data_IF_252953572837
#
_entry.id   IF_252953572837
#
_cell.length_a   1.000
_cell.length_b   1.000
_cell.length_c   1.000
_cell.angle_alpha   90.00
_cell.angle_beta   90.00
_cell.angle_gamma   90.00
#
_symmetry.space_group_name_H-M   'P 1'
#
loop_
_entity.id
_entity.type
_entity.pdbx_description
1 polymer ?
#
# COMPACT_ATOMS: atom_id res chain seq x y z
N UNK A 1 -10.53 -23.59 34.07
CA UNK A 1 -10.39 -22.89 32.65
C UNK A 1 -9.13 -22.95 32.18
N UNK A 2 -8.23 -23.48 31.34
CA UNK A 2 -7.08 -23.57 30.63
C UNK A 2 -6.87 -21.89 30.64
N UNK A 3 -5.62 -21.57 31.34
CA UNK A 3 -5.19 -20.11 31.04
C UNK A 3 -4.82 -19.94 29.57
N UNK A 4 -5.58 -18.74 29.13
CA UNK A 4 -5.58 -18.37 27.66
C UNK A 4 -3.80 -17.48 27.07
N UNK A 5 -3.35 -18.09 26.15
CA UNK A 5 -2.11 -17.31 25.94
C UNK A 5 -1.83 -16.32 25.59
N UNK A 6 -1.08 -15.09 26.68
CA UNK A 6 -1.33 -14.01 26.24
C UNK A 6 -0.34 -13.47 24.72
N UNK A 7 -0.86 -12.89 24.23
CA UNK A 7 -0.35 -12.00 22.48
C UNK A 7 -0.46 -10.80 22.26
N UNK A 8 0.70 -10.50 22.33
CA UNK A 8 0.81 -8.87 21.50
C UNK A 8 1.05 -9.00 19.84
N UNK A 9 0.27 -8.41 19.08
CA UNK A 9 0.13 -8.26 17.80
C UNK A 9 0.99 -6.93 17.50
N UNK A 10 2.13 -6.70 16.62
CA UNK A 10 2.72 -5.79 16.48
C UNK A 10 2.23 -5.46 14.85
N UNK A 11 1.38 -4.03 14.82
CA UNK A 11 1.31 -3.66 14.23
C UNK A 11 -0.54 -2.78 14.33
N UNK A 12 -0.91 -2.12 14.35
CA UNK A 12 -2.00 -1.15 14.10
C UNK A 12 -2.71 -0.36 12.87
N UNK A 13 -2.69 -1.21 11.61
CA UNK A 13 -3.53 -0.26 10.78
C UNK A 13 -4.36 -1.24 9.63
N UNK A 14 -3.43 -2.51 9.68
CA UNK A 14 -4.26 -3.14 8.76
C UNK A 14 -4.00 -4.42 8.93
N UNK A 15 -2.94 -5.29 8.46
CA UNK A 15 -2.79 -6.88 8.51
C UNK A 15 -3.16 -7.03 9.95
N UNK A 16 -2.47 -6.36 10.85
CA UNK A 16 -2.36 -6.87 12.24
C UNK A 16 -4.19 -6.73 12.75
N UNK A 17 -5.20 -5.87 12.06
CA UNK A 17 -6.81 -6.07 12.51
C UNK A 17 -7.07 -7.41 11.58
N UNK A 18 -6.55 -7.98 10.52
CA UNK A 18 -6.94 -8.54 9.79
C UNK A 18 -6.74 -10.28 10.73
N UNK A 19 -5.07 -10.29 10.77
CA UNK A 19 -4.44 -11.35 11.56
C UNK A 19 -5.71 -10.94 12.83
N UNK A 20 -5.84 -10.81 13.63
CA UNK A 20 -6.45 -10.72 14.71
C UNK A 20 -8.18 -11.12 14.68
N UNK A 21 -8.65 -10.57 13.28
CA UNK A 21 -10.09 -11.16 13.12
C UNK A 21 -10.11 -12.55 13.01
N UNK A 22 -9.39 -12.96 11.98
CA UNK A 22 -9.55 -14.51 11.62
C UNK A 22 -9.13 -15.49 12.35
N UNK A 23 -7.61 -14.93 12.91
CA UNK A 23 -6.99 -15.97 13.42
C UNK A 23 -7.10 -15.85 15.46
N UNK A 24 -7.56 -15.03 15.53
CA UNK A 24 -7.41 -14.80 17.70
C UNK A 24 -8.95 -14.18 17.90
N UNK A 25 -9.67 -13.89 17.29
CA UNK A 25 -10.78 -13.02 17.79
C UNK A 25 -11.88 -14.35 18.40
N UNK A 26 -12.34 -14.91 17.99
CA UNK A 26 -13.11 -15.94 18.53
C UNK A 26 -12.41 -17.55 18.90
N UNK A 27 -11.04 -17.32 19.21
CA UNK A 27 -10.12 -18.77 19.47
C UNK A 27 -9.85 -18.77 21.06
N UNK A 28 -10.46 -19.09 22.24
CA UNK A 28 -10.63 -18.98 23.61
C UNK A 28 -9.30 -19.48 23.57
N UNK A 29 -7.94 -20.27 23.03
CA UNK A 29 -6.99 -20.13 23.63
C UNK A 29 -6.18 -19.62 23.83
N UNK A 30 -6.16 -18.10 23.10
CA UNK A 30 -5.61 -17.02 23.42
C UNK A 30 -6.08 -15.87 23.62
N UNK A 31 -5.29 -14.75 24.55
CA UNK A 31 -5.86 -13.77 24.99
C UNK A 31 -4.70 -12.16 23.85
N UNK A 32 -5.45 -11.62 23.14
CA UNK A 32 -4.93 -10.43 23.17
C UNK A 32 -5.01 -9.78 23.56
N UNK A 33 -3.82 -9.22 23.77
CA UNK A 33 -3.43 -8.37 25.25
C UNK A 33 -3.17 -6.74 24.90
N UNK A 34 -2.68 -6.61 23.52
CA UNK A 34 -2.44 -5.38 23.05
C UNK A 34 -2.11 -5.17 21.52
N UNK A 35 -2.07 -4.05 20.84
CA UNK A 35 -1.50 -4.02 19.49
C UNK A 35 -0.16 -3.27 19.69
N UNK A 36 0.79 -2.95 19.21
CA UNK A 36 2.23 -2.20 19.14
C UNK A 36 1.96 -1.50 17.88
N UNK A 37 2.07 -0.09 17.62
CA UNK A 37 2.54 0.49 16.37
C UNK A 37 3.86 1.57 16.11
N UNK A 38 4.45 1.39 15.20
CA UNK A 38 5.53 2.59 14.95
C UNK A 38 4.98 3.68 14.05
N UNK A 39 4.36 3.57 12.99
CA UNK A 39 4.15 4.32 11.77
C UNK A 39 3.02 5.81 11.94
N UNK A 40 2.11 5.19 12.78
CA UNK A 40 1.32 6.28 12.89
C UNK A 40 1.32 6.81 14.05
N UNK A 41 1.76 8.71 13.85
CA UNK A 41 1.25 9.42 15.39
C UNK A 41 0.11 9.06 15.78
N UNK A 42 0.57 9.73 17.26
CA UNK A 42 -0.57 10.26 18.35
C UNK A 42 -1.55 8.37 18.10
N UNK A 43 -1.38 7.48 18.05
CA UNK A 43 -2.32 6.02 18.19
C UNK A 43 -1.98 5.72 19.53
N UNK A 44 -1.25 6.21 20.53
CA UNK A 44 -1.32 6.01 21.87
C UNK A 44 -2.36 6.11 22.58
N UNK A 45 -2.63 5.39 22.97
CA UNK A 45 -4.35 5.55 24.33
C UNK A 45 -5.52 5.18 23.19
N UNK A 46 -5.67 4.82 22.26
CA UNK A 46 -6.80 4.07 21.16
C UNK A 46 -7.07 2.77 21.55
N UNK A 47 -7.98 2.10 21.61
CA UNK A 47 -8.64 0.91 21.85
C UNK A 47 -9.05 0.69 20.39
N UNK A 48 -9.23 -0.44 20.18
CA UNK A 48 -9.55 -1.11 19.19
C UNK A 48 -11.18 -1.81 19.75
N UNK A 49 -12.03 -1.81 19.32
CA UNK A 49 -13.53 -1.31 20.09
C UNK A 49 -13.73 -2.52 20.13
N UNK A 50 -14.64 -2.97 21.03
CA UNK A 50 -15.48 -4.23 21.22
C UNK A 50 -15.84 -4.53 20.39
N UNK A 51 -17.01 -3.62 19.99
CA UNK A 51 -17.69 -4.09 18.61
C UNK A 51 -17.25 -4.67 18.11
N UNK A 52 -15.73 -4.60 17.78
CA UNK A 52 -15.17 -5.13 16.48
C UNK A 52 -14.68 -6.57 17.07
N UNK A 53 -14.04 -6.14 17.80
CA UNK A 53 -13.13 -7.13 18.76
C UNK A 53 -13.98 -8.57 19.42
N UNK A 54 -15.14 -7.98 19.27
CA UNK A 54 -16.03 -9.49 20.21
C UNK A 54 -16.32 -9.67 21.35
N UNK A 55 -17.05 -10.78 21.58
CA UNK A 55 -17.17 -11.35 23.26
C UNK A 55 -16.30 -11.75 24.23
N UNK A 56 -15.44 -12.09 23.54
CA UNK A 56 -14.07 -12.40 24.39
C UNK A 56 -13.12 -10.99 24.81
N UNK A 57 -13.35 -9.85 24.03
CA UNK A 57 -12.65 -9.00 24.30
C UNK A 57 -13.69 -7.60 24.67
N UNK A 58 -14.43 -7.90 25.99
CA UNK A 58 -15.51 -6.85 26.20
C UNK A 58 -15.38 -5.49 26.51
N UNK A 59 -13.69 -5.05 27.29
CA UNK A 59 -13.43 -3.86 26.98
C UNK A 59 -12.25 -3.40 25.49
N UNK A 60 -12.23 -3.73 24.71
CA UNK A 60 -11.77 -4.22 23.92
C UNK A 60 -10.26 -4.16 23.47
N UNK A 61 -9.33 -3.99 22.75
CA UNK A 61 -8.03 -3.92 22.99
C UNK A 61 -6.89 -2.70 22.77
N UNK A 62 -6.30 -2.56 23.63
CA UNK A 62 -5.43 -1.32 23.56
C UNK A 62 -4.49 -1.19 22.51
N UNK A 63 -4.00 -0.28 22.20
CA UNK A 63 -2.60 0.46 20.82
C UNK A 63 -1.68 1.15 22.03
N UNK A 64 -0.59 0.25 21.85
CA UNK A 64 0.82 1.56 22.30
C UNK A 64 1.51 1.30 21.39
N UNK A 65 2.83 2.43 21.59
CA UNK A 65 3.94 2.37 20.75
C UNK A 65 5.14 1.33 20.83
N UNK A 66 5.13 0.64 20.13
CA UNK A 66 6.27 -0.17 19.70
C UNK A 66 7.62 -0.34 21.02
N UNK A 67 7.73 1.19 21.05
CA UNK A 67 9.31 1.25 21.76
C UNK A 67 8.78 0.69 23.23
N UNK A 68 7.38 0.12 23.43
CA UNK A 68 6.91 -0.30 24.66
C UNK A 68 7.25 -2.02 24.69
N UNK A 69 7.44 -2.20 24.04
CA UNK A 69 7.05 -4.02 23.32
C UNK A 69 7.68 -4.80 24.61
N UNK A 70 8.91 -4.27 25.04
CA UNK A 70 9.71 -5.29 26.04
C UNK A 70 8.81 -5.41 27.08
N UNK A 71 8.63 -4.17 27.67
CA UNK A 71 8.00 -3.64 28.37
C UNK A 71 6.77 -4.59 29.10
N UNK A 72 6.00 -4.51 28.01
CA UNK A 72 4.46 -5.03 27.96
C UNK A 72 4.63 -6.26 27.93
N UNK A 73 5.71 -7.09 27.39
CA UNK A 73 5.68 -8.75 27.39
C UNK A 73 5.78 -8.78 28.92
N UNK A 74 6.67 -8.39 29.52
CA UNK A 74 6.98 -8.64 31.28
C UNK A 74 6.02 -8.02 32.07
N UNK A 75 5.09 -6.82 31.92
CA UNK A 75 3.56 -6.56 32.77
C UNK A 75 2.65 -7.45 33.04
N UNK A 76 2.42 -7.59 31.32
CA UNK A 76 1.37 -8.77 30.84
C UNK A 76 1.60 -9.86 30.91
N UNK A 77 2.44 -10.30 31.42
CA UNK A 77 3.16 -11.76 31.18
C UNK A 77 2.80 -12.04 29.40
N UNK A 78 3.48 -11.59 28.36
CA UNK A 78 2.68 -12.08 27.32
C UNK A 78 4.14 -13.39 26.84
N UNK A 79 3.13 -14.23 25.92
CA UNK A 79 3.90 -15.65 25.72
C UNK A 79 4.43 -16.00 24.56
N UNK A 80 2.85 -15.03 23.53
CA UNK A 80 3.56 -15.09 22.18
C UNK A 80 3.22 -13.42 21.55
N UNK A 81 4.28 -12.78 20.55
CA UNK A 81 4.11 -12.20 19.62
C UNK A 81 4.03 -12.11 18.23
N UNK A 82 3.23 -11.87 17.49
CA UNK A 82 2.84 -11.82 16.11
C UNK A 82 3.05 -10.67 15.15
N UNK A 83 3.95 -11.05 14.47
CA UNK A 83 4.42 -9.97 13.85
C UNK A 83 3.95 -9.41 12.85
N UNK A 84 3.53 -8.49 12.24
CA UNK A 84 1.64 -8.07 11.10
C UNK A 84 2.74 -7.00 9.98
N UNK A 85 3.94 -7.01 10.41
CA UNK A 85 4.00 -5.31 9.65
C UNK A 85 4.87 -6.35 8.33
N UNK A 86 4.77 -5.49 7.21
CA UNK A 86 5.25 -5.76 5.63
C UNK A 86 6.04 -4.70 5.24
N UNK A 87 6.70 -4.82 4.60
CA UNK A 87 7.63 -4.09 3.43
C UNK A 87 8.83 -3.86 4.06
N UNK A 88 9.41 -4.72 5.00
CA UNK A 88 10.76 -4.57 5.70
C UNK A 88 11.51 -5.53 5.54
N UNK A 89 13.22 -5.52 5.98
CA UNK A 89 13.96 -6.48 5.30
C UNK A 89 13.88 -7.60 6.13
N UNK A 90 14.63 -8.35 6.18
CA UNK A 90 14.87 -9.55 7.24
C UNK A 90 15.58 -9.34 8.44
N UNK A 91 16.07 -8.34 8.41
CA UNK A 91 17.03 -8.02 9.59
C UNK A 91 16.30 -7.44 11.05
N UNK A 92 15.56 -6.43 10.34
CA UNK A 92 14.37 -5.91 10.88
C UNK A 92 13.16 -6.70 11.45
N UNK A 93 13.35 -7.75 10.97
CA UNK A 93 12.20 -9.05 11.51
C UNK A 93 12.59 -9.66 12.50
N UNK A 94 14.47 -10.37 12.17
CA UNK A 94 14.74 -11.02 13.32
C UNK A 94 15.52 -10.33 14.62
N UNK A 95 15.40 -8.93 14.37
CA UNK A 95 15.38 -7.96 15.39
C UNK A 95 14.27 -7.95 16.47
N UNK A 96 13.39 -8.20 15.75
CA UNK A 96 11.94 -8.03 16.51
C UNK A 96 11.64 -9.61 17.20
N UNK A 97 12.25 -10.16 16.38
CA UNK A 97 12.01 -11.43 17.23
C UNK A 97 13.52 -12.16 18.19
N UNK A 98 13.97 -11.24 18.35
CA UNK A 98 14.86 -12.01 19.34
C UNK A 98 14.95 -10.88 20.35
N UNK A 99 14.18 -9.46 19.82
CA UNK A 99 13.58 -8.39 21.09
C UNK A 99 12.38 -9.75 22.37
N UNK A 100 11.31 -10.18 21.27
CA UNK A 100 10.13 -11.07 21.96
C UNK A 100 11.51 -12.12 22.81
N UNK A 101 12.10 -12.84 22.05
CA UNK A 101 12.64 -13.64 22.68
C UNK A 101 13.45 -13.41 23.86
N UNK A 102 14.07 -12.42 23.82
CA UNK A 102 14.94 -11.89 25.19
C UNK A 102 13.68 -11.52 25.94
N UNK A 103 12.71 -11.32 26.25
CA UNK A 103 11.75 -10.63 26.80
C UNK A 103 11.29 -11.99 27.11
N UNK A 104 11.01 -12.92 26.77
CA UNK A 104 10.28 -14.47 27.40
C UNK A 104 8.99 -14.78 26.70
N UNK A 105 9.16 -14.39 25.26
CA UNK A 105 7.59 -14.36 24.40
C UNK A 105 8.46 -15.04 23.11
N UNK A 106 7.50 -15.84 22.68
CA UNK A 106 7.77 -16.65 21.27
C UNK A 106 7.12 -16.02 20.36
N UNK A 107 8.09 -15.80 19.46
CA UNK A 107 7.61 -14.88 17.95
C UNK A 107 6.64 -15.91 16.87
N UNK A 108 6.25 -15.09 16.41
CA UNK A 108 5.35 -15.89 14.83
C UNK A 108 5.29 -15.22 13.87
N UNK A 109 5.12 -15.74 12.82
CA UNK A 109 4.63 -15.22 11.37
C UNK A 109 3.75 -16.05 11.54
N UNK A 110 2.62 -15.20 10.53
CA UNK A 110 1.12 -15.76 9.90
C UNK A 110 1.29 -16.19 8.56
N UNK A 111 0.92 -17.47 8.32
CA UNK A 111 1.12 -17.71 6.72
C UNK A 111 -0.47 -17.05 5.86
N UNK A 112 -0.31 -17.32 4.59
CA UNK A 112 -1.80 -17.26 3.78
C UNK A 112 -2.73 -18.68 4.49
N UNK A 113 -2.26 -19.45 4.36
CA UNK A 113 -3.09 -20.35 4.84
C UNK A 113 -3.98 -19.92 5.65
N UNK A 114 -3.34 -19.65 7.04
CA UNK A 114 -4.21 -19.07 8.09
C UNK A 114 -4.91 -17.80 8.17
N UNK A 115 -4.55 -17.31 6.95
CA UNK A 115 -5.29 -15.69 7.13
C UNK A 115 -5.97 -15.04 5.69
N UNK A 116 -6.00 -16.07 4.83
CA UNK A 116 -6.72 -15.52 3.78
C UNK A 116 -8.22 -15.97 3.97
N UNK A 117 -8.96 -15.31 3.30
CA UNK A 117 -10.55 -15.81 3.08
C UNK A 117 -10.82 -16.72 1.85
N UNK A 118 -11.37 -17.41 2.24
CA UNK A 118 -12.07 -18.07 0.62
C UNK A 118 -13.23 -17.73 -0.42
N UNK A 119 -13.50 -16.79 -1.44
CA UNK A 119 -14.13 -16.30 -2.07
C UNK A 119 -14.68 -17.35 -2.79
N UNK A 120 -16.26 -17.14 -2.69
CA UNK A 120 -17.11 -17.88 -3.79
C UNK A 120 -16.89 -17.34 -4.84
N UNK A 121 -16.64 -16.28 -5.50
CA UNK A 121 -16.72 -15.44 -6.62
C UNK A 121 -14.80 -15.54 -6.93
N UNK A 122 -14.51 -15.54 -8.04
CA UNK A 122 -13.20 -15.51 -8.77
C UNK A 122 -12.30 -14.15 -8.25
N UNK A 123 -11.33 -14.37 -7.79
CA UNK A 123 -10.33 -13.20 -7.68
C UNK A 123 -9.18 -13.16 -8.39
N UNK A 124 -9.01 -12.11 -8.78
CA UNK A 124 -7.67 -11.57 -9.28
C UNK A 124 -6.76 -10.78 -7.70
N UNK A 125 -5.49 -10.69 -7.67
CA UNK A 125 -4.70 -10.24 -6.60
C UNK A 125 -3.77 -9.73 -7.45
N UNK A 126 -3.07 -8.36 -7.00
CA UNK A 126 -2.35 -7.98 -7.41
C UNK A 126 -1.67 -7.05 -6.63
N UNK A 127 -0.20 -7.80 -6.08
CA UNK A 127 0.58 -7.27 -4.99
C UNK A 127 1.88 -7.15 -5.92
N UNK A 128 3.09 -6.79 -4.96
CA UNK A 128 4.07 -5.83 -5.00
C UNK A 128 5.67 -6.56 -4.27
N UNK A 129 6.72 -6.71 -4.57
CA UNK A 129 7.70 -7.11 -3.48
C UNK A 129 8.24 -6.04 -2.82
N UNK A 130 8.12 -4.49 -3.02
CA UNK A 130 7.86 -3.70 -2.45
C UNK A 130 7.41 -2.67 -3.09
N UNK A 131 6.74 -1.47 -2.27
CA UNK A 131 6.56 -0.22 -2.30
C UNK A 131 6.93 0.50 -3.64
N UNK A 132 6.20 1.08 -4.12
CA UNK A 132 6.47 1.82 -5.47
C UNK A 132 7.35 1.17 -6.39
N UNK A 133 7.11 0.00 -6.32
CA UNK A 133 7.31 -1.06 -7.68
C UNK A 133 6.38 -1.26 -8.63
N UNK A 134 5.15 -0.24 -8.76
CA UNK A 134 4.32 -0.35 -9.99
C UNK A 134 3.23 -0.68 -10.25
N UNK A 135 2.60 -1.20 -8.95
CA UNK A 135 1.37 -2.44 -8.55
C UNK A 135 0.03 -1.46 -9.07
N UNK A 136 -0.33 -0.28 -8.25
CA UNK A 136 -1.57 0.43 -9.19
C UNK A 136 -1.46 1.18 -10.22
N UNK A 137 -0.46 1.34 -11.58
CA UNK A 137 -0.61 1.40 -13.06
C UNK A 137 -0.79 -0.14 -13.53
N UNK A 138 -0.30 -1.14 -13.13
CA UNK A 138 -0.81 -2.53 -13.28
C UNK A 138 -2.44 -2.89 -12.99
N UNK A 139 -2.91 -2.58 -11.67
CA UNK A 139 -4.28 -2.82 -11.11
C UNK A 139 -5.10 -2.28 -11.62
N UNK A 140 -5.02 -0.90 -12.27
CA UNK A 140 -5.60 0.18 -13.23
C UNK A 140 -5.68 -0.75 -15.05
N UNK A 141 -4.66 -0.87 -15.29
CA UNK A 141 -4.66 -1.43 -16.72
C UNK A 141 -5.91 -3.14 -16.58
N UNK A 142 -6.00 -3.75 -15.50
CA UNK A 142 -6.53 -4.81 -15.11
C UNK A 142 -7.71 -4.26 -15.09
N UNK A 143 -8.26 -3.49 -14.41
CA UNK A 143 -9.33 -3.25 -14.45
C UNK A 143 -10.17 -2.13 -15.96
N UNK A 144 -8.91 -1.82 -16.67
CA UNK A 144 -9.55 -0.96 -17.59
C UNK A 144 -9.79 -2.49 -19.10
N UNK A 145 -8.99 -3.17 -18.84
CA UNK A 145 -9.15 -4.16 -19.53
C UNK A 145 -10.89 -5.39 -18.85
N UNK A 146 -10.49 -5.34 -17.85
CA UNK A 146 -12.31 -6.01 -17.65
C UNK A 146 -13.46 -5.40 -17.56
N UNK A 147 -13.43 -4.31 -17.91
CA UNK A 147 -14.34 -2.86 -18.09
C UNK A 147 -14.68 -2.77 -19.87
N UNK A 148 -13.36 -3.26 -20.33
CA UNK A 148 -13.79 -3.33 -21.92
C UNK A 148 -14.26 -5.07 -22.01
N UNK A 149 -14.06 -5.44 -21.62
CA UNK A 149 -14.63 -6.84 -21.90
C UNK A 149 -16.25 -7.39 -20.62
N UNK A 150 -17.00 -5.73 -20.51
CA UNK A 150 -18.38 -5.61 -19.47
C UNK A 150 -18.00 -6.70 -18.60
N UNK A 151 -16.86 -7.17 -17.70
CA UNK A 151 -16.93 -7.82 -16.58
C UNK A 151 -17.52 -7.08 -15.37
N UNK A 152 -18.68 -7.67 -14.85
CA UNK A 152 -19.00 -7.47 -13.33
C UNK A 152 -18.39 -7.18 -12.42
N UNK A 153 -17.07 -6.36 -11.95
CA UNK A 153 -16.60 -6.40 -10.71
C UNK A 153 -16.00 -5.33 -10.16
N UNK A 154 -15.71 -5.36 -8.61
CA UNK A 154 -15.29 -4.53 -7.58
C UNK A 154 -13.75 -4.71 -7.18
N UNK A 155 -13.18 -3.80 -6.69
CA UNK A 155 -11.60 -3.43 -6.29
C UNK A 155 -12.03 -3.40 -4.87
N UNK A 156 -11.22 -4.65 -3.70
CA UNK A 156 -11.20 -4.56 -2.57
C UNK A 156 -10.12 -4.09 -2.40
N UNK A 157 -9.52 -2.75 -1.51
CA UNK A 157 -8.35 -2.01 -1.09
C UNK A 157 -7.78 -3.31 0.27
N UNK A 158 -6.45 -2.68 0.48
CA UNK A 158 -5.95 -3.36 1.86
C UNK A 158 -6.18 -2.04 2.94
N UNK A 159 -5.99 -1.96 4.16
CA UNK A 159 -6.81 -0.77 4.90
C UNK A 159 -6.24 -0.22 5.32
N UNK A 160 -6.21 1.23 5.59
CA UNK A 160 -5.93 2.66 6.44
C UNK A 160 -6.36 2.64 7.41
N UNK A 161 -6.62 2.23 8.81
CA UNK A 161 -7.77 2.15 9.54
C UNK A 161 -6.75 3.49 10.84
N UNK A 162 -7.24 4.54 9.68
CA UNK A 162 -6.44 5.81 10.86
C UNK A 162 -7.21 6.45 11.46
N UNK A 163 -8.95 5.89 11.12
CA UNK A 163 -10.07 6.96 11.81
C UNK A 163 -10.73 5.97 12.60
N UNK A 164 -12.04 6.20 12.82
CA UNK A 164 -13.07 5.97 13.72
C UNK A 164 -13.05 4.32 12.81
N UNK A 165 -12.47 3.36 14.27
CA UNK A 165 -12.57 2.04 13.28
C UNK A 165 -14.02 1.39 13.44
N UNK A 166 -15.09 1.99 13.79
CA UNK A 166 -16.50 1.18 13.49
C UNK A 166 -16.98 1.84 12.41
N UNK A 167 -16.60 3.36 11.98
CA UNK A 167 -17.27 3.83 10.68
C UNK A 167 -16.27 3.09 9.01
N UNK A 168 -14.96 3.24 9.87
CA UNK A 168 -14.71 2.08 8.68
C UNK A 168 -13.91 0.33 9.43
N UNK A 169 -15.23 0.06 9.65
CA UNK A 169 -15.65 -1.25 9.70
C UNK A 169 -15.69 -1.74 8.13
N UNK A 170 -16.61 -1.23 7.21
CA UNK A 170 -17.17 -1.57 6.16
C UNK A 170 -17.23 -0.17 5.53
N UNK A 171 -16.03 0.20 4.29
CA UNK A 171 -16.43 1.36 3.53
C UNK A 171 -16.83 1.01 1.82
N UNK A 172 -17.91 1.43 1.17
CA UNK A 172 -17.98 1.35 0.04
C UNK A 172 -17.99 2.77 -0.71
N UNK A 173 -16.51 2.67 -1.81
CA UNK A 173 -16.78 4.12 -2.53
C UNK A 173 -17.33 4.23 -4.07
N UNK A 174 -18.00 4.70 -4.67
CA UNK A 174 -18.59 4.57 -5.66
C UNK A 174 -18.88 5.82 -6.57
N UNK A 175 -18.62 7.15 -5.86
CA UNK A 175 -18.34 8.67 -6.42
C UNK A 175 -17.55 9.40 -5.36
N UNK A 176 -17.07 10.10 -5.07
CA UNK A 176 -15.86 11.34 -5.04
C UNK A 176 -16.26 11.93 -3.38
N UNK A 177 -17.63 12.06 -3.63
CA UNK A 177 -18.42 12.09 -2.02
C UNK A 177 -18.31 11.20 -1.08
N UNK A 178 -18.35 9.79 -1.55
CA UNK A 178 -18.21 8.87 -0.90
C UNK A 178 -16.52 8.96 0.42
N UNK A 179 -15.41 9.59 -0.86
CA UNK A 179 -14.06 9.77 0.22
C UNK A 179 -14.41 11.01 0.98
N UNK A 180 -15.55 11.76 0.75
CA UNK A 180 -15.57 13.10 2.20
C UNK A 180 -16.32 12.24 3.44
N UNK A 181 -17.72 11.79 2.99
CA UNK A 181 -18.35 10.53 4.13
C UNK A 181 -17.39 9.98 4.45
N UNK A 182 -16.49 9.36 4.55
CA UNK A 182 -15.78 8.50 5.11
C UNK A 182 -14.85 9.22 5.70
N UNK A 183 -14.39 10.50 5.04
CA UNK A 183 -13.41 11.14 5.85
C UNK A 183 -11.80 10.53 5.86
N UNK A 184 -12.17 10.06 4.82
CA UNK A 184 -10.80 9.55 3.66
C UNK A 184 -9.49 10.54 3.72
N UNK A 185 -7.84 10.06 4.52
CA UNK A 185 -6.67 10.39 4.28
C UNK A 185 -6.61 10.96 2.78
N UNK A 186 -5.23 11.95 3.21
CA UNK A 186 -4.57 11.87 1.60
C UNK A 186 -4.00 10.65 0.95
N UNK A 187 -3.76 9.39 1.87
CA UNK A 187 -2.91 8.20 1.64
C UNK A 187 -4.65 7.52 0.74
N UNK A 188 -5.40 7.16 1.67
CA UNK A 188 -6.55 6.65 1.41
C UNK A 188 -7.05 7.18 0.17
N UNK A 189 -7.24 8.42 -0.65
CA UNK A 189 -7.38 9.33 -1.75
C UNK A 189 -6.59 8.69 -2.63
N UNK A 190 -5.33 8.73 -2.56
CA UNK A 190 -4.06 8.64 -3.68
C UNK A 190 -4.57 7.28 -3.77
N UNK A 191 -5.41 6.00 -3.19
CA UNK A 191 -5.34 4.67 -3.49
C UNK A 191 -6.51 4.48 -4.42
N UNK A 192 -7.67 5.61 -3.49
CA UNK A 192 -9.48 5.26 -3.98
C UNK A 192 -9.48 5.93 -5.23
N UNK A 193 -9.26 7.26 -5.65
CA UNK A 193 -9.84 8.02 -6.12
C UNK A 193 -9.37 7.49 -7.52
N UNK A 194 -8.12 7.31 -8.09
CA UNK A 194 -8.01 6.60 -9.55
C UNK A 194 -8.60 5.65 -9.39
N UNK A 195 -9.37 5.19 -8.84
CA UNK A 195 -10.59 3.99 -9.37
C UNK A 195 -11.86 4.40 -9.25
N UNK A 196 -12.14 5.12 -8.77
CA UNK A 196 -13.48 5.70 -8.46
C UNK A 196 -13.86 7.01 -10.03
N UNK A 197 -12.72 7.29 -10.47
CA UNK A 197 -12.54 8.45 -11.59
C UNK A 197 -12.30 7.27 -12.84
N UNK A 198 -12.19 5.96 -12.34
CA UNK A 198 -12.33 5.05 -13.56
C UNK A 198 -13.75 4.88 -13.62
N UNK A 199 -14.95 4.31 -13.15
CA UNK A 199 -16.25 4.32 -12.13
C UNK A 199 -16.16 2.73 -11.68
N UNK A 200 -14.91 2.65 -10.78
CA UNK A 200 -15.15 1.39 -10.09
C UNK A 200 -15.43 1.43 -9.11
N UNK A 201 -16.49 0.41 -8.36
CA UNK A 201 -16.79 0.56 -6.78
C UNK A 201 -15.49 0.06 -6.50
N UNK A 202 -15.02 0.54 -5.10
CA UNK A 202 -14.01 0.04 -4.26
C UNK A 202 -14.36 -0.24 -3.15
N UNK A 203 -14.06 -1.34 -1.89
CA UNK A 203 -14.47 -1.71 -0.80
C UNK A 203 -13.43 -1.62 0.36
N UNK A 204 -13.01 -1.01 0.90
CA UNK A 204 -11.93 -1.28 1.86
C UNK A 204 -12.53 -0.97 3.55
N UNK A 205 -11.81 -1.04 4.27
CA UNK A 205 -12.23 -1.23 6.12
C UNK A 205 -11.52 -2.28 6.57
N UNK A 206 -12.29 -2.44 7.75
CA UNK A 206 -11.00 -3.56 8.95
C UNK A 206 -11.60 -5.18 8.86
N UNK A 207 -13.26 -4.97 8.73
CA UNK A 207 -14.17 -6.24 8.73
C UNK A 207 -13.83 -7.09 6.98
N UNK A 208 -13.14 -7.67 7.06
CA UNK A 208 -12.74 -8.46 5.74
C UNK A 208 -14.06 -9.81 5.42
N UNK A 209 -14.43 -10.11 6.34
CA UNK A 209 -15.33 -11.02 5.93
C UNK A 209 -16.76 -10.41 5.53
N UNK A 210 -17.03 -9.27 6.36
CA UNK A 210 -18.46 -8.48 5.83
C UNK A 210 -17.91 -7.98 4.71
N UNK A 211 -17.14 -7.66 4.11
CA UNK A 211 -16.49 -6.77 3.12
C UNK A 211 -16.52 -7.62 1.57
N UNK A 212 -16.03 -9.13 1.99
CA UNK A 212 -16.09 -10.19 1.21
C UNK A 212 -17.72 -10.66 0.87
N UNK A 213 -18.11 -10.81 1.89
CA UNK A 213 -19.84 -10.83 1.91
C UNK A 213 -20.42 -10.25 0.89
N UNK A 214 -20.27 -8.79 0.87
CA UNK A 214 -21.13 -7.39 0.32
C UNK A 214 -20.62 -7.03 -1.04
N UNK A 215 -19.13 -7.91 -1.56
CA UNK A 215 -18.37 -8.01 -2.82
C UNK A 215 -18.77 -8.87 -3.68
N UNK A 216 -19.34 -10.21 -3.13
CA UNK A 216 -19.99 -11.65 -3.68
C UNK A 216 -21.41 -11.59 -3.99
N UNK A 217 -22.15 -10.69 -3.34
CA UNK A 217 -23.27 -10.44 -3.75
C UNK A 217 -23.70 -9.06 -4.89
N UNK A 218 -22.65 -8.87 -4.66
CA UNK A 218 -22.79 -7.43 -5.96
C UNK A 218 -22.19 -7.44 -7.19
N UNK A 219 -20.94 -8.42 -6.92
CA UNK A 219 -20.17 -8.80 -8.44
C UNK A 219 -20.18 -10.10 -8.50
N UNK A 220 -19.92 -10.12 -9.92
CA UNK A 220 -19.14 -11.13 -10.43
C UNK A 220 -17.86 -12.00 -10.13
N UNK A 221 -16.97 -11.01 -9.78
CA UNK A 221 -15.29 -11.03 -10.35
C UNK A 221 -14.73 -10.04 -8.57
N UNK A 222 -14.28 -10.39 -8.16
CA UNK A 222 -12.83 -9.42 -6.90
C UNK A 222 -11.68 -9.23 -7.77
N UNK A 223 -11.31 -8.26 -7.87
CA UNK A 223 -10.13 -7.54 -7.74
C UNK A 223 -9.42 -7.13 -6.27
N UNK A 224 -8.71 -7.76 -5.97
CA UNK A 224 -7.40 -7.53 -4.90
C UNK A 224 -6.53 -6.53 -5.25
N UNK A 225 -6.62 -5.22 -5.06
CA UNK A 225 -5.40 -3.99 -5.24
C UNK A 225 -4.72 -4.03 -3.46
N UNK A 226 -3.95 -4.99 -3.32
CA UNK A 226 -3.41 -4.83 -2.11
C UNK A 226 -2.19 -3.74 -1.89
N UNK A 227 -1.89 -3.60 -0.12
CA UNK A 227 -1.49 -2.69 -0.11
C UNK A 227 0.02 -2.80 0.36
N UNK A 228 0.82 -2.17 0.73
CA UNK A 228 1.93 -2.40 1.41
C UNK A 228 2.85 -3.10 1.02
N UNK A 229 2.31 -3.96 0.30
CA UNK A 229 3.03 -5.31 -0.50
C UNK A 229 3.16 -6.84 0.48
N UNK A 230 1.77 -6.92 0.96
CA UNK A 230 1.75 -7.88 2.11
C UNK A 230 0.56 -9.22 1.04
N UNK A 231 0.33 -10.39 1.85
CA UNK A 231 -0.70 -10.93 1.19
C UNK A 231 -2.01 -10.42 1.12
N UNK A 232 -2.53 -10.89 -0.22
CA UNK A 232 -3.72 -10.60 -0.17
C UNK A 232 -4.48 -11.47 1.03
N UNK A 233 -5.92 -10.56 1.47
CA UNK A 233 -6.92 -11.07 2.48
C UNK A 233 -7.74 -11.97 1.76
N UNK A 234 -7.93 -12.33 0.80
CA UNK A 234 -8.58 -12.93 -0.14
C UNK A 234 -8.09 -13.90 -0.75
N UNK A 235 -7.81 -15.46 -0.89
CA UNK A 235 -7.54 -16.17 -1.38
C UNK A 235 -7.57 -16.13 -3.23
N UNK A 236 -6.33 -15.49 -4.06
CA UNK A 236 -6.43 -15.48 -5.21
C UNK A 236 -6.65 -17.12 -6.07
N UNK A 237 -7.26 -16.43 -6.97
CA UNK A 237 -7.56 -17.65 -8.25
C UNK A 237 -6.56 -17.10 -9.45
N UNK A 238 -5.86 -15.85 -9.20
CA UNK A 238 -4.93 -15.30 -10.23
C UNK A 238 -3.87 -14.27 -9.55
N UNK A 239 -2.50 -14.51 -8.83
CA UNK A 239 -2.09 -13.57 -8.35
C UNK A 239 -1.00 -13.40 -9.30
N UNK A 240 -0.65 -11.84 -9.71
CA UNK A 240 -0.07 -11.00 -10.02
C UNK A 240 1.03 -10.34 -9.21
N UNK A 241 2.23 -10.92 -9.19
CA UNK A 241 3.70 -9.64 -7.85
C UNK A 241 4.19 -9.30 -9.09
N UNK A 242 4.32 -7.54 -8.45
CA UNK A 242 5.34 -6.82 -9.49
C UNK A 242 6.56 -6.72 -8.84
N UNK A 243 7.80 -6.74 -9.43
CA UNK A 243 8.83 -6.73 -9.24
C UNK A 243 9.39 -5.54 -9.83
N UNK A 244 10.19 -4.62 -8.97
CA UNK A 244 10.84 -3.64 -9.20
C UNK A 244 12.91 -3.69 -9.62
N UNK A 245 13.08 -3.88 -10.76
CA UNK A 245 14.52 -4.16 -11.69
C UNK A 245 15.38 -3.03 -10.66
N UNK A 246 14.75 -1.89 -10.05
CA UNK A 246 15.62 -0.32 -9.81
C UNK A 246 16.37 -1.32 -8.33
N UNK A 247 15.65 -2.09 -8.08
CA UNK A 247 16.40 -2.47 -6.21
C UNK A 247 15.84 -3.82 -6.96
N UNK A 248 16.55 -4.90 -7.52
CA UNK A 248 16.75 -6.19 -7.72
C UNK A 248 17.19 -7.05 -6.50
N UNK A 249 16.65 -7.85 -6.27
CA UNK A 249 17.67 -8.63 -5.01
C UNK A 249 16.60 -8.51 -4.08
N UNK A 250 15.79 -7.20 -3.84
CA UNK A 250 14.90 -7.02 -2.69
C UNK A 250 13.84 -7.89 -2.55
N UNK A 251 13.33 -8.86 -4.06
CA UNK A 251 12.24 -9.91 -4.16
C UNK A 251 12.61 -10.95 -3.11
N UNK A 252 13.59 -11.15 -2.76
CA UNK A 252 14.30 -12.27 -1.83
C UNK A 252 14.67 -11.56 -0.63
N UNK A 253 14.77 -10.61 -0.29
CA UNK A 253 15.49 -9.95 0.76
C UNK A 253 14.16 -9.30 1.94
N UNK A 254 13.24 -9.16 1.46
CA UNK A 254 12.02 -8.37 2.18
C UNK A 254 10.96 -9.45 2.30
N UNK A 255 10.07 -9.01 3.49
CA UNK A 255 8.80 -9.98 4.11
C UNK A 255 7.93 -8.79 3.70
N UNK A 256 6.57 -9.40 3.50
CA UNK A 256 6.45 -10.50 2.59
C UNK A 256 6.92 -11.08 1.16
N UNK A 257 7.41 -9.98 0.87
CA UNK A 257 7.74 -9.79 -0.73
C UNK A 257 8.30 -11.50 -1.10
N UNK A 258 9.06 -12.06 -0.62
CA UNK A 258 9.91 -13.61 -1.24
C UNK A 258 8.75 -14.28 -1.20
N UNK A 259 7.73 -14.47 0.25
CA UNK A 259 6.96 -15.67 0.30
C UNK A 259 5.93 -15.33 -1.08
N UNK A 260 5.40 -13.84 -1.48
CA UNK A 260 4.40 -13.76 -2.99
C UNK A 260 5.46 -13.85 -3.90
N UNK A 261 6.61 -13.84 -3.86
CA UNK A 261 7.57 -14.20 -5.26
C UNK A 261 7.72 -15.11 -5.67
N UNK A 262 7.26 -16.21 -5.19
CA UNK A 262 7.05 -17.35 -4.45
C UNK A 262 5.78 -18.21 -5.12
N UNK A 263 5.18 -17.45 -5.02
CA UNK A 263 3.74 -17.61 -5.10
C UNK A 263 2.75 -17.39 -6.33
N UNK A 264 3.49 -16.28 -7.13
CA UNK A 264 2.99 -15.80 -7.99
C UNK A 264 2.42 -16.77 -9.15
N UNK A 265 1.15 -16.48 -9.82
CA UNK A 265 1.07 -17.08 -10.93
C UNK A 265 2.17 -16.12 -12.19
N UNK A 266 1.69 -15.06 -12.02
CA UNK A 266 2.16 -13.90 -13.11
C UNK A 266 3.04 -13.01 -12.52
N UNK A 267 4.43 -13.01 -12.50
CA UNK A 267 5.29 -12.67 -12.21
C UNK A 267 5.48 -10.43 -13.50
N UNK A 268 5.52 -9.60 -12.76
CA UNK A 268 5.24 -8.43 -13.66
C UNK A 268 6.46 -7.45 -13.16
N UNK A 269 7.89 -7.43 -14.10
CA UNK A 269 9.03 -6.63 -14.30
C UNK A 269 8.80 -5.70 -14.73
N UNK A 270 8.16 -4.13 -13.95
CA UNK A 270 8.56 -2.83 -14.21
C UNK A 270 9.27 -2.54 -14.55
N UNK A 271 9.25 -0.76 -15.26
CA UNK A 271 10.30 -0.18 -15.28
C UNK A 271 11.75 -0.72 -15.85
N UNK A 272 11.31 -1.47 -17.33
CA UNK A 272 12.19 -1.87 -17.69
C UNK A 272 13.25 -1.44 -18.57
N UNK A 273 12.78 -0.48 -18.79
CA UNK A 273 13.68 0.82 -19.61
C UNK A 273 14.31 1.83 -18.95
N UNK A 274 14.02 1.74 -17.87
CA UNK A 274 14.68 2.89 -16.64
C UNK A 274 15.88 1.98 -16.16
N UNK A 275 15.75 0.62 -16.44
CA UNK A 275 16.67 -0.17 -15.20
C UNK A 275 17.88 -0.41 -16.17
N UNK A 276 19.17 -0.53 -15.56
CA UNK A 276 20.13 -1.32 -16.70
C UNK A 276 20.14 -2.65 -16.85
N UNK A 277 20.52 -3.74 -17.69
CA UNK A 277 20.41 -4.78 -18.61
C UNK A 277 20.80 -6.06 -17.27
N UNK A 278 21.40 -5.66 -16.30
CA UNK A 278 22.47 -6.21 -15.47
C UNK A 278 21.15 -6.57 -14.28
N UNK A 279 20.35 -5.60 -13.99
CA UNK A 279 19.32 -5.30 -12.80
C UNK A 279 18.62 -6.62 -12.83
N UNK A 280 18.14 -6.21 -14.62
CA UNK A 280 16.80 -6.63 -15.56
C UNK A 280 17.19 -8.68 -15.53
N UNK A 281 18.66 -8.87 -15.80
CA UNK A 281 19.27 -10.20 -15.46
C UNK A 281 19.01 -10.93 -14.24
N UNK A 282 19.15 -10.17 -13.11
CA UNK A 282 19.52 -10.66 -11.69
C UNK A 282 18.22 -10.87 -11.65
N UNK A 283 16.99 -10.13 -11.78
CA UNK A 283 15.52 -11.03 -11.37
C UNK A 283 15.21 -12.37 -12.66
N UNK A 284 15.59 -11.90 -13.46
CA UNK A 284 15.00 -13.05 -14.22
C UNK A 284 16.14 -14.06 -13.66
N UNK A 285 17.57 -14.51 -12.99
CA UNK A 285 18.04 -15.50 -12.88
C UNK A 285 17.01 -15.52 -11.34
N UNK A 286 16.66 -14.76 -10.44
CA UNK A 286 15.99 -15.17 -9.08
C UNK A 286 14.76 -15.83 -9.89
N UNK A 287 13.77 -15.29 -10.58
CA UNK A 287 12.74 -15.98 -11.15
C UNK A 287 13.07 -17.52 -11.67
N UNK A 288 14.13 -17.94 -12.37
CA UNK A 288 14.16 -19.04 -12.59
C UNK A 288 14.79 -20.09 -11.62
N UNK A 289 15.15 -19.29 -10.52
CA UNK A 289 15.49 -20.34 -9.54
C UNK A 289 14.56 -20.88 -8.47
N UNK A 290 13.65 -19.37 -8.18
CA UNK A 290 12.51 -19.62 -7.32
C UNK A 290 11.27 -19.66 -7.78
N UNK A 291 10.47 -19.06 -8.76
CA UNK A 291 9.76 -19.53 -9.40
C UNK A 291 9.61 -19.40 -10.82
N UNK A 292 10.45 -20.90 -11.33
CA UNK A 292 10.54 -21.29 -12.36
C UNK A 292 9.22 -21.63 -13.51
N UNK A 293 8.09 -21.74 -13.28
CA UNK A 293 6.82 -22.29 -13.53
C UNK A 293 5.95 -20.78 -13.86
N UNK A 294 6.35 -19.83 -13.67
CA UNK A 294 5.71 -18.40 -13.50
C UNK A 294 5.53 -18.04 -14.59
N UNK A 295 4.78 -17.15 -15.38
CA UNK A 295 4.67 -16.28 -16.32
C UNK A 295 5.03 -14.64 -16.02
N UNK A 296 6.16 -14.51 -16.67
CA UNK A 296 6.60 -12.81 -17.21
C UNK A 296 6.12 -12.04 -18.10
N UNK A 297 6.16 -10.92 -17.44
CA UNK A 297 5.46 -9.74 -18.04
C UNK A 297 6.66 -8.69 -17.77
N UNK A 298 6.84 -8.39 -19.26
CA UNK A 298 7.74 -7.18 -18.70
C UNK A 298 7.29 -6.00 -19.35
N UNK A 299 7.61 -4.62 -18.70
CA UNK A 299 6.64 -3.57 -18.52
C UNK A 299 7.66 -2.17 -18.23
N UNK A 300 6.84 -1.09 -18.95
CA UNK A 300 7.25 0.25 -18.50
C UNK A 300 5.99 1.08 -17.59
N UNK A 301 6.36 1.67 -16.39
CA UNK A 301 5.62 3.23 -16.04
C UNK A 301 5.90 4.47 -16.59
N UNK A 302 4.85 4.76 -17.97
CA UNK A 302 5.54 5.98 -18.88
C UNK A 302 4.78 6.82 -18.11
N UNK A 303 5.56 8.13 -17.89
CA UNK A 303 4.60 9.13 -17.14
C UNK A 303 4.22 10.10 -18.11
N UNK A 304 3.08 10.62 -17.87
CA UNK A 304 2.65 11.83 -19.03
C UNK A 304 1.78 12.98 -18.16
N UNK A 305 1.91 13.75 -19.08
CA UNK A 305 1.12 14.80 -18.75
C UNK A 305 -0.63 14.64 -18.52
N UNK A 306 -1.65 14.71 -17.24
CA UNK A 306 -2.83 14.80 -17.80
C UNK A 306 -3.61 15.79 -18.38
N UNK A 307 -3.13 16.53 -18.77
CA UNK A 307 -3.51 17.94 -19.22
C UNK A 307 -2.83 17.97 -20.39
N UNK A 308 -3.01 17.55 -21.66
CA UNK A 308 -2.44 17.52 -23.00
C UNK A 308 -2.43 19.07 -22.99
N UNK A 309 -2.65 20.37 -22.65
CA UNK A 309 -2.89 21.88 -23.29
C UNK A 309 -2.31 22.37 -22.52
N UNK A 310 -1.35 22.00 -21.53
CA UNK A 310 -0.52 22.91 -20.54
C UNK A 310 0.37 23.62 -21.32
N UNK A 311 0.68 24.56 -21.80
CA UNK A 311 2.29 25.16 -22.33
C UNK A 311 3.43 25.63 -21.08
N UNK A 312 4.05 24.42 -21.09
CA UNK A 312 5.30 24.52 -20.28
C UNK A 312 6.48 25.14 -20.97
N UNK A 313 6.82 26.00 -20.49
CA UNK A 313 8.43 26.82 -20.47
C UNK A 313 9.21 26.37 -20.07
N UNK A 314 10.43 25.35 -21.12
CA UNK A 314 11.88 25.33 -20.68
C UNK A 314 12.74 26.15 -19.58
N UNK A 315 13.13 26.00 -18.98
CA UNK A 315 14.42 27.04 -17.73
C UNK A 315 13.37 26.95 -17.01
N UNK A 316 12.51 27.06 -16.60
CA UNK A 316 11.51 27.60 -15.46
C UNK A 316 11.55 26.43 -14.61
N UNK A 317 11.72 27.59 -12.86
CA UNK A 317 11.93 26.60 -11.72
C UNK A 317 10.57 25.68 -11.55
N UNK A 318 11.22 24.43 -10.94
CA UNK A 318 9.51 23.76 -10.31
C UNK A 318 9.53 23.18 -8.76
N UNK A 319 9.18 22.81 -8.62
CA UNK A 319 8.84 21.73 -7.14
C UNK A 319 8.23 20.50 -7.33
N UNK A 320 8.75 19.52 -7.08
CA UNK A 320 8.42 18.09 -7.80
C UNK A 320 7.27 17.43 -6.68
N UNK A 321 5.68 17.21 -5.86
CA UNK A 321 5.63 16.63 -5.65
C UNK A 321 5.40 15.23 -6.01
N UNK A 322 5.87 14.05 -5.29
CA UNK A 322 5.51 12.74 -5.58
C UNK A 322 4.84 11.65 -4.20
N UNK A 323 4.55 10.84 -4.79
CA UNK A 323 3.68 9.99 -4.10
C UNK A 323 4.58 9.78 -2.78
N UNK A 324 3.82 9.67 -1.60
CA UNK A 324 4.25 9.72 0.41
C UNK A 324 4.68 8.58 0.14
N UNK A 325 4.27 7.26 -0.11
CA UNK A 325 4.52 5.93 0.05
C UNK A 325 6.01 6.01 -0.38
N UNK A 326 5.86 5.88 -1.59
CA UNK A 326 7.26 5.91 -2.79
C UNK A 326 8.11 6.25 -2.36
N UNK A 327 8.21 7.30 -2.13
CA UNK A 327 9.29 8.30 -1.61
C UNK A 327 9.69 8.03 -0.54
N UNK A 328 8.49 7.88 1.01
CA UNK A 328 9.39 7.45 2.16
C UNK A 328 9.62 5.91 2.65
N UNK A 329 8.54 5.32 2.63
CA UNK A 329 8.54 3.67 3.29
C UNK A 329 9.59 2.85 1.53
N UNK A 330 8.85 3.32 0.54
CA UNK A 330 9.73 2.99 -0.30
C UNK A 330 10.91 3.33 -0.83
N UNK A 331 11.59 3.84 0.06
CA UNK A 331 12.58 4.64 0.04
C UNK A 331 13.58 5.04 -1.48
N UNK A 332 12.80 5.50 -2.13
CA UNK A 332 12.87 6.50 -3.55
C UNK A 332 13.29 7.94 -3.49
N UNK A 333 14.53 8.16 -4.02
CA UNK A 333 14.89 9.49 -3.80
C UNK A 333 14.02 9.97 -4.41
N UNK A 334 13.69 9.86 -5.40
CA UNK A 334 12.38 10.73 -6.49
C UNK A 334 11.78 9.64 -6.80
N UNK A 335 10.85 9.82 -7.91
CA UNK A 335 9.47 9.06 -8.58
C UNK A 335 9.93 9.82 -10.18
N UNK A 336 8.68 9.41 -11.01
CA UNK A 336 9.03 9.87 -12.65
C UNK A 336 8.44 10.78 -12.58
N UNK A 337 7.85 11.86 -11.51
CA UNK A 337 7.56 13.07 -11.38
C UNK A 337 8.62 14.03 -11.63
N UNK A 338 9.58 13.56 -11.07
CA UNK A 338 11.09 13.87 -11.31
C UNK A 338 11.74 14.13 -12.26
N UNK A 339 11.69 13.11 -12.75
CA UNK A 339 12.69 12.44 -14.11
C UNK A 339 12.21 13.29 -15.27
N UNK A 340 10.09 12.99 -15.32
CA UNK A 340 9.87 14.00 -16.62
C UNK A 340 9.73 15.12 -16.38
N UNK A 341 9.92 16.17 -15.05
CA UNK A 341 10.04 17.47 -14.78
C UNK A 341 11.39 17.91 -15.65
N UNK A 342 12.79 17.07 -15.02
CA UNK A 342 13.91 17.02 -16.01
C UNK A 342 13.72 16.64 -17.25
N UNK A 343 12.99 15.98 -18.47
CA UNK A 343 12.91 15.85 -19.89
C UNK A 343 11.71 17.07 -20.13
N UNK A 344 10.73 17.71 -19.74
CA UNK A 344 10.44 18.68 -19.64
C UNK A 344 11.05 20.33 -19.56
N UNK A 345 12.86 19.91 -19.14
CA UNK A 345 13.56 21.00 -19.15
C UNK A 345 13.65 22.12 -18.26
N UNK A 346 13.18 21.64 -17.03
CA UNK A 346 12.52 22.69 -15.80
C UNK A 346 13.93 22.52 -15.00
N UNK A 347 14.01 23.20 -14.16
CA UNK A 347 14.98 23.54 -13.15
C UNK A 347 14.31 23.52 -11.58
N UNK A 348 14.31 21.81 -10.97
CA UNK A 348 13.62 21.34 -10.01
C UNK A 348 14.65 22.01 -8.84
N UNK A 349 14.03 22.51 -7.70
CA UNK A 349 15.15 23.11 -6.62
C UNK A 349 14.71 22.05 -5.21
N UNK A 350 15.97 22.30 -4.86
CA UNK A 350 15.60 21.28 -3.20
C UNK A 350 14.46 21.98 -2.84
N UNK A 351 13.40 21.36 -1.87
CA UNK A 351 12.20 21.45 -1.08
C UNK A 351 12.50 21.65 0.12
N UNK A 352 13.63 21.53 0.50
CA UNK A 352 14.38 21.26 1.82
C UNK A 352 14.60 22.92 2.30
N UNK A 353 15.03 23.51 1.49
CA UNK A 353 14.89 24.91 2.41
C UNK A 353 14.19 25.64 2.03
N UNK A 354 12.42 24.91 2.00
CA UNK A 354 11.22 25.72 1.51
C UNK A 354 10.33 25.30 2.90
N UNK A 355 11.08 23.83 3.55
CA UNK A 355 10.21 22.92 4.21
C UNK A 355 9.33 24.03 5.54
N UNK A 356 7.88 23.74 5.66
CA UNK A 356 7.51 24.26 6.87
C UNK A 356 6.99 23.04 7.91
N UNK A 357 6.89 22.89 9.13
CA UNK A 357 6.11 22.16 9.84
C UNK A 357 6.97 21.03 9.85
N UNK A 358 5.98 20.09 10.18
CA UNK A 358 6.35 18.29 9.91
C UNK A 358 7.54 17.89 8.61
N UNK A 359 7.51 19.01 8.05
CA UNK A 359 8.50 18.84 6.35
C UNK A 359 9.87 18.47 7.48
N UNK A 360 10.35 20.02 7.91
CA UNK A 360 11.33 20.01 8.49
C UNK A 360 12.03 18.37 9.43
N UNK A 361 11.10 17.82 9.82
CA UNK A 361 11.61 16.51 10.42
C UNK A 361 10.99 15.62 9.43
N UNK A 362 10.27 15.14 8.90
CA UNK A 362 10.63 14.10 7.47
C UNK A 362 11.81 14.13 6.58
N UNK A 363 12.31 15.35 6.35
CA UNK A 363 13.90 15.59 5.74
C UNK A 363 15.06 15.49 6.61
N UNK A 364 14.44 15.41 7.73
CA UNK A 364 15.65 15.12 8.70
C UNK A 364 15.41 13.22 9.11
N UNK A 365 14.17 12.87 8.75
CA UNK A 365 14.23 10.91 8.91
C UNK A 365 14.33 10.79 7.56
N UNK A 366 14.18 11.26 6.39
CA UNK A 366 14.42 10.48 5.40
C UNK A 366 15.55 11.11 4.18
N UNK A 367 16.43 11.99 4.75
CA UNK A 367 17.84 12.37 4.05
C UNK A 367 17.89 12.30 2.55
N UNK A 368 17.41 11.16 1.75
CA UNK A 368 17.31 10.97 0.94
C UNK A 368 16.57 11.54 -0.32
N UNK A 369 15.82 12.49 0.18
CA UNK A 369 14.63 13.19 -0.41
C UNK A 369 14.83 14.60 -0.66
N UNK A 370 15.84 14.79 -1.71
CA UNK A 370 16.88 15.86 -2.03
C UNK A 370 15.99 16.52 -2.53
N UNK A 371 15.13 16.24 -3.17
CA UNK A 371 14.60 17.02 -4.44
C UNK A 371 13.13 16.91 -4.71
N UNK A 372 12.31 16.14 -4.04
CA UNK A 372 11.28 16.02 -4.05
C UNK A 372 10.65 16.37 -2.88
N UNK A 373 9.25 16.87 -2.94
CA UNK A 373 8.14 16.40 -1.50
C UNK A 373 7.31 15.81 -1.50
N UNK A 374 7.32 14.61 -0.44
CA UNK A 374 6.49 13.48 -0.56
C UNK A 374 5.27 14.01 -0.10
N UNK A 375 3.97 13.93 -1.14
CA UNK A 375 2.77 14.06 -0.49
C UNK A 375 1.88 13.39 0.48
N UNK A 376 2.14 13.70 1.93
CA UNK A 376 1.85 13.11 3.28
C UNK A 376 0.88 14.26 3.86
N UNK A 377 -0.16 13.51 4.09
CA UNK A 377 -1.08 14.39 5.36
C UNK A 377 -2.64 13.23 5.53
N UNK A 378 -1.91 13.35 6.94
CA UNK A 378 -2.78 12.46 7.60
C UNK A 378 -4.59 13.07 8.00
N UNK A 379 -3.80 14.91 8.33
CA UNK A 379 -4.91 15.95 9.37
C UNK A 379 -4.65 16.84 8.24
N UNK A 380 -5.49 17.72 9.14
CA UNK A 380 -5.38 19.21 8.31
C UNK A 380 -4.37 20.28 8.63
N UNK A 381 -3.85 19.79 9.93
CA UNK A 381 -2.46 20.66 9.88
C UNK A 381 -0.95 19.67 8.98
N UNK A 382 -0.88 18.62 8.69
CA UNK A 382 -0.15 18.63 7.44
C UNK A 382 -0.32 19.03 6.13
N UNK A 383 -1.37 18.90 5.86
CA UNK A 383 -2.45 19.26 4.57
C UNK A 383 -1.82 21.08 4.56
N UNK A 384 -1.90 21.83 5.93
CA UNK A 384 -1.14 23.27 5.75
C UNK A 384 0.19 22.87 5.51
N UNK A 385 0.72 21.88 6.57
CA UNK A 385 2.57 22.51 6.25
C UNK A 385 2.73 22.02 4.91
N UNK A 386 1.94 21.37 4.46
CA UNK A 386 2.43 20.69 2.55
C UNK A 386 2.39 22.33 1.79
N UNK A 387 0.72 22.89 1.78
CA UNK A 387 0.16 24.23 1.88
C UNK A 387 1.58 25.06 1.63
N UNK A 388 2.07 24.97 3.21
CA UNK A 388 3.17 26.04 3.20
C UNK A 388 4.37 26.59 2.73
N UNK A 389 4.65 24.64 2.94
CA UNK A 389 5.74 24.36 1.79
C UNK A 389 6.19 24.84 0.55
N UNK A 390 5.06 24.71 0.24
CA UNK A 390 4.87 24.96 -1.64
C UNK A 390 4.75 26.47 -1.85
N UNK A 391 3.74 26.89 -1.31
CA UNK A 391 3.82 28.61 -1.28
C UNK A 391 5.50 29.44 -0.67
N UNK A 392 6.04 29.13 0.19
CA UNK A 392 7.28 29.75 0.21
C UNK A 392 7.83 29.17 -0.92
N UNK A 393 8.03 27.88 -1.59
CA UNK A 393 9.08 28.06 -2.56
C UNK A 393 9.22 28.88 -4.03
N UNK A 394 10.13 29.46 -4.19
CA UNK A 394 10.52 30.35 -5.58
C UNK A 394 10.12 29.78 -6.82
N UNK A 395 9.25 29.03 -7.22
CA UNK A 395 8.92 28.67 -8.58
C UNK A 395 7.74 29.30 -9.34
N UNK A 396 7.49 28.59 -10.59
CA UNK A 396 7.00 29.13 -11.53
C UNK A 396 5.74 27.81 -11.83
N UNK A 397 6.06 26.94 -11.59
CA UNK A 397 5.69 25.59 -11.54
C UNK A 397 5.25 24.32 -10.06
N UNK A 398 4.36 23.60 -9.81
CA UNK A 398 4.32 22.45 -9.26
C UNK A 398 4.01 21.44 -9.50
N UNK A 399 4.95 20.76 -9.59
CA UNK A 399 4.86 19.36 -10.51
C UNK A 399 4.21 18.23 -9.74
N UNK A 400 2.89 17.89 -10.03
CA UNK A 400 2.12 16.49 -9.06
C UNK A 400 2.74 15.14 -9.74
N UNK A 401 3.00 14.66 -9.09
CA UNK A 401 3.07 13.05 -9.46
C UNK A 401 2.70 12.11 -8.18
N UNK A 402 1.77 12.60 -7.76
CA UNK A 402 1.14 11.80 -6.75
C UNK A 402 -0.85 11.44 -7.46
N UNK A 403 -0.90 10.36 -7.32
CA UNK A 403 -2.33 9.86 -7.60
C UNK A 403 -3.45 10.71 -7.15
N UNK A 404 -3.58 11.67 -5.77
CA UNK A 404 -4.67 12.55 -5.60
C UNK A 404 -4.77 13.84 -6.31
N UNK A 405 -5.54 14.48 -6.65
CA UNK A 405 -5.67 16.00 -7.37
C UNK A 405 -5.62 16.52 -6.17
N UNK A 406 -4.21 17.44 -6.38
CA UNK A 406 -3.79 18.42 -4.86
C UNK A 406 -4.93 19.73 -5.17
N UNK A 407 -5.37 20.12 -6.69
CA UNK A 407 -6.39 21.22 -6.42
C UNK A 407 -7.11 21.06 -5.53
N UNK A 408 -8.24 19.69 -5.03
CA UNK A 408 -9.24 19.37 -4.27
C UNK A 408 -8.26 20.02 -2.54
N UNK A 409 -7.47 19.44 -2.57
CA UNK A 409 -6.81 19.04 -1.26
C UNK A 409 -5.91 20.50 -0.93
N UNK A 410 -5.25 21.48 -1.85
CA UNK A 410 -4.46 22.51 -1.22
C UNK A 410 -5.46 23.43 -2.28
N UNK A 411 -5.20 25.14 -2.22
CA UNK A 411 -5.25 25.91 -2.86
C UNK A 411 -3.34 26.96 -2.45
N UNK A 412 -2.98 27.00 -3.94
CA UNK A 412 -2.10 27.64 -4.07
C UNK A 412 -2.04 28.55 -5.23
N UNK A 413 -1.24 29.84 -5.26
CA UNK A 413 -1.43 30.74 -6.28
C UNK A 413 -0.67 30.48 -7.50
N UNK A 414 -0.04 29.34 -7.56
CA UNK A 414 1.37 28.57 -8.38
C UNK A 414 0.24 27.13 -9.50
N UNK A 415 0.41 27.84 -10.99
CA UNK A 415 0.14 26.39 -11.25
C UNK A 415 0.71 25.15 -10.65
N UNK A 416 -0.79 24.13 -10.66
CA UNK A 416 -0.12 22.82 -10.47
C UNK A 416 0.04 21.76 -11.84
N UNK A 417 0.70 21.12 -12.16
CA UNK A 417 0.80 20.21 -13.20
C UNK A 417 1.11 18.93 -12.89
N UNK A 418 -0.55 18.39 -13.46
CA UNK A 418 -0.48 16.76 -13.00
C UNK A 418 0.68 16.06 -13.87
N UNK A 419 0.83 14.98 -13.32
CA UNK A 419 1.41 13.71 -14.52
C UNK A 419 1.02 12.38 -13.77
N UNK A 420 0.88 11.92 -14.41
CA UNK A 420 -0.02 10.45 -14.48
C UNK A 420 1.01 9.33 -15.01
N UNK A 421 0.92 7.98 -14.34
CA UNK A 421 1.63 7.17 -14.30
C UNK A 421 0.81 6.06 -15.69
N UNK A 422 1.26 5.55 -16.61
CA UNK A 422 0.19 4.53 -17.57
C UNK A 422 1.68 3.19 -17.96
N UNK A 423 0.95 2.30 -17.28
CA UNK A 423 1.27 0.52 -17.72
C UNK A 423 1.25 0.77 -19.03
N UNK A 424 2.92 0.47 -19.53
CA UNK A 424 2.91 0.19 -20.80
C UNK A 424 3.31 -1.52 -20.77
N UNK A 425 2.93 -2.78 -21.16
CA UNK A 425 3.45 -3.53 -21.42
C UNK A 425 4.13 -3.83 -22.46
N UNK A 426 5.62 -4.68 -22.63
CA UNK A 426 5.98 -4.92 -23.93
C UNK A 426 6.28 -5.98 -24.39
N UNK A 427 5.87 -7.36 -23.64
CA UNK A 427 5.39 -8.37 -23.49
C UNK A 427 3.91 -9.05 -24.66
N UNK A 428 3.00 -8.42 -24.41
CA UNK A 428 1.88 -8.41 -25.12
C UNK A 428 0.84 -9.89 -24.70
N UNK A 429 1.16 -9.86 -23.62
CA UNK A 429 0.72 -11.57 -22.77
C UNK A 429 -0.51 -11.01 -22.03
N UNK A 430 -0.52 -9.68 -21.20
CA UNK A 430 -1.15 -9.47 -20.04
C UNK A 430 -2.93 -9.65 -20.61
N UNK A 431 -3.56 -9.32 -21.78
CA UNK A 431 -4.79 -9.49 -22.28
C UNK A 431 -5.24 -11.18 -22.04
N UNK A 432 -4.07 -11.96 -22.97
CA UNK A 432 -4.30 -13.29 -23.34
C UNK A 432 -4.17 -14.10 -21.75
N UNK A 433 -3.75 -13.65 -20.77
CA UNK A 433 -4.09 -14.10 -19.29
C UNK A 433 -5.11 -14.02 -18.78
N UNK A 434 -5.11 -12.97 -19.17
CA UNK A 434 -6.92 -12.02 -18.16
C UNK A 434 -8.08 -12.76 -19.07
N UNK A 435 -8.06 -13.36 -20.60
CA UNK A 435 -8.95 -14.19 -21.05
C UNK A 435 -8.80 -15.28 -20.68
N UNK A 436 -7.98 -16.09 -20.15
CA UNK A 436 -7.70 -17.65 -20.57
C UNK A 436 -8.19 -18.23 -18.87
N UNK A 437 -7.91 -16.87 -17.87
CA UNK A 437 -8.17 -16.90 -16.54
C UNK A 437 -10.32 -16.56 -16.15
N UNK A 438 -10.43 -16.00 -17.87
CA UNK A 438 -11.84 -15.12 -17.62
C UNK A 438 -12.76 -16.80 -18.05
N UNK A 439 -12.41 -17.44 -19.17
CA UNK A 439 -12.77 -18.53 -19.53
C UNK A 439 -12.41 -19.44 -18.38
N UNK A 440 -11.59 -19.81 -17.71
CA UNK A 440 -11.46 -21.02 -16.61
C UNK A 440 -12.60 -20.65 -15.96
N UNK A 441 -13.16 -19.57 -15.45
CA UNK A 441 -14.05 -18.62 -13.90
C UNK A 441 -14.99 -18.56 -14.71
N UNK A 442 -15.77 -19.15 -15.97
CA UNK A 442 -17.05 -18.92 -16.72
C UNK A 442 -17.52 -17.37 -16.37
N UNK A 443 -16.31 -16.37 -16.87
CA UNK A 443 -16.90 -15.23 -17.02
C UNK A 443 -16.99 -14.14 -18.34
N UNK A 444 -16.70 -15.30 -19.19
CA UNK A 444 -16.33 -14.96 -20.77
C UNK A 444 -17.78 -14.54 -21.42
#
# INVERSE_FOLDING_TARGET
MKERKRVIIMGAGGRDFHNFNIYFKNNPDYEVVAFTQTQIPEIEGRIYPKELAGDLYPEGIPLYSEKELVNLIKEKNVSLVVFSYSDVDYDYVMKRAEMAMSAGASFMLLGPKDTMLESKKPVIAICAVRTGAGKSPLTRKICEILKKKNINFCVVRHPMAYGDFKRQAIQKFEKMEDLDYYQATIEEREEYEPHIKMGNTVFAGVDYKEILRKAEEEFSLIVWDGGNNDFPFFKPNLLFVVCDPLRAGDEISYHPGFALFQMADVLCISKVSSAKKEQVKILKDNIKKYNKDTEIILADLVPKLKEENIKIKRGKKAIVVEDGPTTTHGNMPYGAGYLYAQKLGLKIIEPQKYAYGIYKKIYKEYPHLKYVVPAIGYRENQIFDLKRTLERAKVDYIISATPIDLNRVIKVDKPIIHIEYYFQEKTKKLEKILDSFLKSSNLS
#
